data_IF_062040055969
#
_entry.id   IF_062040055969
#
_cell.length_a   1.000
_cell.length_b   1.000
_cell.length_c   1.000
_cell.angle_alpha   90.00
_cell.angle_beta   90.00
_cell.angle_gamma   90.00
#
_symmetry.space_group_name_H-M   'P 1'
#
loop_
_entity.id
_entity.type
_entity.pdbx_description
1 polymer ?
#
# COMPACT_ATOMS: atom_id res chain seq x y z
N UNK A 1 6.53 31.10 -11.10
CA UNK A 1 5.61 29.91 -11.39
C UNK A 1 5.98 29.27 -9.92
N UNK A 2 4.44 28.57 -9.87
CA UNK A 2 4.34 27.61 -8.59
C UNK A 2 5.08 26.26 -8.78
N UNK A 3 6.71 26.17 -8.04
CA UNK A 3 6.63 24.35 -8.23
C UNK A 3 5.92 23.46 -7.76
N UNK A 4 5.55 22.25 -8.27
CA UNK A 4 4.69 21.32 -8.12
C UNK A 4 5.84 20.20 -7.44
N UNK A 5 5.54 19.80 -6.41
CA UNK A 5 6.25 17.97 -6.05
C UNK A 5 4.82 17.47 -5.66
N UNK A 6 6.16 16.02 -6.20
CA UNK A 6 5.63 15.05 -5.83
C UNK A 6 5.11 14.51 -4.21
N UNK A 7 4.17 14.00 -4.44
CA UNK A 7 3.49 14.00 -3.13
C UNK A 7 3.85 12.25 -2.39
N UNK A 8 4.43 11.94 -1.02
CA UNK A 8 4.40 10.76 -0.91
C UNK A 8 3.57 10.31 0.14
N UNK A 9 3.12 8.53 -0.59
CA UNK A 9 2.32 7.97 -0.21
C UNK A 9 3.28 6.84 0.66
N UNK A 10 2.04 5.54 1.12
CA UNK A 10 2.23 4.54 1.40
C UNK A 10 1.22 3.88 1.30
N UNK A 11 1.72 1.97 1.08
CA UNK A 11 1.29 1.31 0.82
C UNK A 11 1.28 -0.16 1.66
N UNK A 12 0.48 -0.92 1.90
CA UNK A 12 0.53 -1.91 2.38
C UNK A 12 0.41 -3.60 1.79
N UNK A 13 0.85 -4.20 1.31
CA UNK A 13 1.09 -5.92 1.08
C UNK A 13 1.14 -6.74 2.50
N UNK A 14 -0.10 -6.84 3.12
CA UNK A 14 -0.90 -7.41 4.22
C UNK A 14 -1.33 -9.03 3.88
N UNK A 15 -0.50 -9.99 4.43
CA UNK A 15 -0.82 -10.71 4.48
C UNK A 15 -0.75 -11.77 5.62
N UNK A 16 -1.54 -13.12 5.18
CA UNK A 16 -2.36 -13.94 6.22
C UNK A 16 -1.75 -15.61 5.80
N UNK A 17 -1.62 -16.50 6.02
CA UNK A 17 -1.11 -17.19 6.70
C UNK A 17 -1.87 -18.24 7.11
N UNK A 18 -2.44 -19.51 6.09
CA UNK A 18 -3.15 -20.62 6.77
C UNK A 18 -2.10 -21.78 6.19
N UNK A 19 -2.61 -22.93 6.99
CA UNK A 19 -2.09 -24.35 7.19
C UNK A 19 -1.40 -24.66 5.78
N UNK A 20 -2.31 -24.58 4.59
CA UNK A 20 -1.31 -24.74 3.40
C UNK A 20 -1.19 -23.46 2.81
N UNK A 21 -1.97 -22.47 2.51
CA UNK A 21 -1.67 -21.18 1.63
C UNK A 21 -1.93 -19.83 2.44
N UNK A 22 -1.14 -19.03 1.57
CA UNK A 22 -0.60 -17.49 1.85
C UNK A 22 -2.00 -16.60 0.93
N UNK A 23 -2.23 -15.57 1.58
CA UNK A 23 -3.50 -14.58 1.28
C UNK A 23 -2.73 -13.35 1.02
N UNK A 24 -3.10 -12.22 0.47
CA UNK A 24 -2.77 -11.22 0.32
C UNK A 24 -4.52 -10.65 0.60
N UNK A 25 -4.59 -9.22 1.01
CA UNK A 25 -5.18 -7.95 1.28
C UNK A 25 -5.29 -7.64 -0.17
N UNK A 26 -6.63 -7.36 -0.93
CA UNK A 26 -6.37 -6.51 -2.20
C UNK A 26 -7.65 -6.32 -2.12
N UNK A 27 -7.83 -5.09 -2.67
CA UNK A 27 -9.23 -4.51 -2.76
C UNK A 27 -9.31 -3.98 -4.41
N UNK A 28 -11.01 -3.66 -4.61
CA UNK A 28 -10.85 -2.60 -5.69
C UNK A 28 -11.21 -1.40 -5.72
N UNK A 29 -10.59 -0.61 -6.02
CA UNK A 29 -10.36 1.15 -6.62
C UNK A 29 -11.87 1.57 -6.77
N UNK A 30 -12.63 2.72 -6.25
CA UNK A 30 -13.70 3.11 -6.11
C UNK A 30 -13.10 4.99 -6.17
N UNK A 31 -12.70 5.04 -7.52
CA UNK A 31 -12.27 6.14 -7.26
C UNK A 31 -13.33 7.03 -8.40
N UNK A 32 -14.44 7.59 -8.11
CA UNK A 32 -15.31 8.60 -9.64
C UNK A 32 -14.90 9.28 -9.98
N UNK A 33 -13.81 9.18 -10.68
CA UNK A 33 -12.37 10.16 -11.64
C UNK A 33 -12.33 9.56 -13.10
N UNK A 34 -12.33 10.16 -13.66
CA UNK A 34 -12.31 9.71 -15.71
C UNK A 34 -10.90 9.39 -15.87
N UNK A 35 -10.08 8.94 -14.48
CA UNK A 35 -9.00 9.19 -15.00
C UNK A 35 -8.46 7.59 -15.87
N UNK A 36 -9.79 6.58 -15.48
CA UNK A 36 -9.14 4.97 -16.00
C UNK A 36 -9.26 4.08 -15.00
N UNK A 37 -8.91 4.62 -14.20
CA UNK A 37 -8.30 3.92 -13.26
C UNK A 37 -9.44 3.11 -11.77
N UNK A 38 -10.71 3.14 -11.93
CA UNK A 38 -11.79 2.72 -11.15
C UNK A 38 -12.11 1.11 -11.77
N UNK A 39 -12.28 0.37 -10.63
CA UNK A 39 -12.16 -1.41 -10.57
C UNK A 39 -11.31 -1.68 -10.51
N UNK A 40 -9.73 -0.84 -10.58
CA UNK A 40 -8.49 -1.70 -10.72
C UNK A 40 -7.94 -2.38 -9.42
N UNK A 41 -7.45 -3.63 -9.32
CA UNK A 41 -7.04 -4.04 -8.15
C UNK A 41 -6.00 -3.25 -7.35
N UNK A 42 -6.40 -2.96 -6.43
CA UNK A 42 -4.97 -2.46 -5.67
C UNK A 42 -4.92 -3.21 -4.07
N UNK A 43 -3.31 -2.80 -3.27
CA UNK A 43 -3.27 -2.89 -2.69
C UNK A 43 -3.79 -1.42 -1.12
N UNK A 44 -4.30 -1.51 0.19
CA UNK A 44 -4.19 -0.32 0.64
C UNK A 44 -2.92 0.37 0.62
N UNK A 45 -3.72 1.68 0.36
CA UNK A 45 -2.48 2.84 0.38
C UNK A 45 -3.17 4.16 0.24
N UNK A 46 -2.39 5.00 1.08
CA UNK A 46 -2.77 6.55 0.72
C UNK A 46 -1.64 7.63 1.24
N UNK A 47 -2.07 8.63 1.27
CA UNK A 47 -1.40 9.75 1.36
C UNK A 47 -0.69 9.87 2.55
N UNK A 48 0.95 10.69 2.96
CA UNK A 48 1.45 11.02 4.12
C UNK A 48 0.80 12.61 4.51
N UNK A 49 0.44 12.67 5.55
CA UNK A 49 0.06 14.11 6.29
C UNK A 49 1.36 14.60 6.55
N UNK A 50 1.12 16.03 6.62
CA UNK A 50 2.34 16.55 6.92
C UNK A 50 2.91 16.34 8.44
N UNK A 51 4.19 16.33 8.32
CA UNK A 51 4.93 16.26 9.72
C UNK A 51 4.11 14.60 10.39
N UNK A 52 3.38 13.90 9.36
CA UNK A 52 3.01 12.18 10.28
C UNK A 52 4.02 11.40 9.98
N UNK A 53 4.16 10.64 11.30
CA UNK A 53 4.93 9.42 11.41
C UNK A 53 4.36 8.68 10.00
N UNK A 54 5.51 8.11 9.32
CA UNK A 54 5.54 7.42 7.62
C UNK A 54 4.46 6.13 8.59
N UNK A 55 4.64 5.36 9.29
CA UNK A 55 3.97 4.01 9.49
C UNK A 55 2.84 4.35 10.27
N UNK A 56 2.52 5.38 11.10
CA UNK A 56 1.23 6.09 11.65
C UNK A 56 0.62 5.97 10.46
N UNK A 57 0.66 6.80 9.33
CA UNK A 57 0.30 6.97 7.96
C UNK A 57 -0.45 5.77 7.29
N UNK A 58 0.67 4.69 7.71
CA UNK A 58 0.23 3.28 6.99
C UNK A 58 -1.30 2.59 7.43
N UNK A 59 -0.57 2.73 9.24
CA UNK A 59 -1.68 2.20 10.23
C UNK A 59 -2.95 2.86 9.97
N UNK A 60 -3.00 4.17 9.66
CA UNK A 60 -4.28 5.02 9.49
C UNK A 60 -5.03 5.22 8.13
N UNK A 61 -3.94 4.90 7.12
CA UNK A 61 -4.85 3.98 5.77
C UNK A 61 -5.46 2.73 5.55
N UNK A 62 -4.82 1.81 6.55
CA UNK A 62 -5.26 0.80 6.07
C UNK A 62 -6.36 0.19 7.06
N UNK A 63 -6.73 0.86 8.22
CA UNK A 63 -7.97 0.90 9.22
C UNK A 63 -9.35 1.69 8.81
N UNK A 64 -8.86 3.01 7.56
CA UNK A 64 -9.59 3.54 7.34
C UNK A 64 -10.25 2.72 6.12
N UNK A 65 -9.14 2.18 5.08
CA UNK A 65 -9.81 1.29 3.99
C UNK A 65 -10.02 -0.17 4.00
N UNK A 66 -9.42 -0.80 5.26
CA UNK A 66 -10.26 -1.79 5.29
C UNK A 66 -10.63 -2.31 6.86
N UNK A 67 -10.65 -1.33 7.45
CA UNK A 67 -10.81 -1.83 9.15
C UNK A 67 -10.05 -2.99 9.75
N UNK A 68 -8.69 -3.33 8.90
CA UNK A 68 -7.87 -3.67 9.81
C UNK A 68 -7.08 -3.16 10.64
N UNK A 69 -6.44 -3.28 11.66
CA UNK A 69 -4.95 -2.85 12.30
C UNK A 69 -4.00 -4.19 12.04
N UNK A 70 -2.68 -2.93 11.59
CA UNK A 70 -1.84 -3.58 11.08
C UNK A 70 -0.82 -4.25 12.66
N UNK A 71 -0.67 -5.50 12.72
CA UNK A 71 -0.11 -5.91 14.16
C UNK A 71 1.82 -5.99 13.71
N UNK A 72 2.54 -6.64 12.86
CA UNK A 72 3.55 -5.90 12.22
C UNK A 72 3.77 -4.88 11.08
N UNK A 73 4.55 -4.09 11.05
CA UNK A 73 5.29 -3.74 9.58
C UNK A 73 6.53 -3.72 9.74
N UNK A 74 7.33 -4.47 8.48
CA UNK A 74 8.66 -5.19 8.64
C UNK A 74 9.88 -4.22 8.04
N UNK A 75 10.21 -3.52 9.07
CA UNK A 75 11.35 -2.85 9.20
C UNK A 75 11.15 -1.76 10.33
N UNK A 76 9.86 -1.94 10.55
CA UNK A 76 9.70 -0.43 11.74
C UNK A 76 10.45 -0.72 13.20
N UNK A 77 11.38 -1.48 13.19
CA UNK A 77 12.15 -2.29 14.48
C UNK A 77 13.23 -1.38 14.47
N UNK A 78 13.30 -1.88 12.65
CA UNK A 78 15.23 -0.92 12.65
C UNK A 78 14.43 0.52 12.08
N UNK A 79 13.96 1.07 12.43
CA UNK A 79 13.54 2.43 11.94
C UNK A 79 14.44 3.28 12.87
N UNK A 80 15.22 4.14 12.47
CA UNK A 80 15.72 5.00 14.04
C UNK A 80 15.53 6.32 13.48
N UNK A 81 15.26 6.78 14.80
CA UNK A 81 14.91 8.02 15.22
C UNK A 81 16.17 8.80 16.10
N UNK A 82 15.71 10.00 15.08
CA UNK A 82 16.77 11.32 16.06
C UNK A 82 16.07 12.79 16.07
N UNK A 83 16.76 13.56 17.16
CA UNK A 83 15.98 14.04 17.65
C UNK A 83 16.95 15.09 17.86
N UNK A 84 17.43 16.42 16.61
CA UNK A 84 18.39 17.13 17.07
C UNK A 84 18.21 18.65 16.51
N UNK A 85 18.25 19.72 17.30
CA UNK A 85 18.18 21.28 17.65
C UNK A 85 16.70 21.38 16.72
N UNK A 86 15.77 20.95 17.74
CA UNK A 86 14.35 20.76 17.58
C UNK A 86 13.92 20.05 16.27
N UNK A 87 14.81 19.10 15.48
CA UNK A 87 14.26 18.70 14.31
C UNK A 87 14.24 17.28 14.72
N UNK A 88 13.02 16.64 14.60
CA UNK A 88 12.70 15.24 14.40
C UNK A 88 12.74 14.55 13.41
N UNK A 89 13.40 13.40 13.35
CA UNK A 89 13.68 12.91 12.07
C UNK A 89 13.43 11.23 12.01
N UNK A 90 13.19 10.38 11.15
CA UNK A 90 13.03 8.96 11.64
C UNK A 90 13.57 8.18 9.63
N UNK A 91 14.66 7.34 9.88
CA UNK A 91 15.15 6.41 9.06
C UNK A 91 14.13 5.49 8.76
N UNK A 92 14.19 5.03 7.53
CA UNK A 92 13.41 4.01 7.07
C UNK A 92 13.72 3.11 5.53
N UNK A 93 13.55 1.85 5.58
CA UNK A 93 13.50 1.26 4.53
C UNK A 93 12.24 0.31 4.31
N UNK A 94 11.72 1.20 3.39
CA UNK A 94 10.61 0.17 2.53
C UNK A 94 11.23 -0.91 2.13
N UNK A 95 10.23 -1.86 1.58
CA UNK A 95 10.18 -2.99 0.62
C UNK A 95 10.39 -2.75 -0.29
N UNK A 96 9.70 -1.64 -0.75
CA UNK A 96 9.65 -1.47 -2.21
C UNK A 96 9.13 0.11 -2.59
N UNK A 97 10.31 1.28 -3.32
CA UNK A 97 9.73 2.41 -3.67
C UNK A 97 9.23 2.44 -5.28
N UNK A 98 7.75 3.05 -5.44
CA UNK A 98 7.26 3.50 -6.95
C UNK A 98 6.83 4.84 -6.96
N UNK A 99 7.40 5.39 -8.05
CA UNK A 99 7.15 6.72 -8.45
C UNK A 99 6.32 6.72 -9.48
N UNK A 100 5.39 7.79 -9.88
CA UNK A 100 5.10 8.02 -10.91
C UNK A 100 5.61 9.02 -11.74
N UNK A 101 5.56 8.73 -12.81
CA UNK A 101 6.07 9.76 -14.12
C UNK A 101 5.63 10.50 -14.52
N UNK A 102 4.06 10.00 -14.88
CA UNK A 102 3.02 10.54 -15.88
C UNK A 102 1.73 9.88 -15.22
N UNK A 103 0.34 10.71 -15.88
CA UNK A 103 -0.69 10.22 -15.73
C UNK A 103 -1.82 11.39 -14.09
N UNK A 104 -2.60 10.98 -13.63
CA UNK A 104 -3.13 11.50 -12.79
C UNK A 104 -2.60 11.85 -11.27
N UNK A 105 -1.65 11.32 -10.88
CA UNK A 105 -1.39 10.87 -9.38
C UNK A 105 -0.07 11.32 -10.07
N UNK A 106 0.89 12.33 -8.99
CA UNK A 106 1.76 12.62 -8.69
C UNK A 106 2.28 12.15 -7.47
N UNK A 107 2.64 11.22 -7.33
CA UNK A 107 2.80 9.96 -6.09
C UNK A 107 4.51 9.68 -5.72
N UNK A 108 5.11 9.36 -4.98
CA UNK A 108 6.43 8.76 -4.78
C UNK A 108 5.39 7.35 -3.52
N UNK A 109 5.08 6.07 -3.56
CA UNK A 109 4.64 5.23 -2.95
C UNK A 109 5.64 4.58 -2.40
N UNK A 110 5.48 4.14 -1.06
CA UNK A 110 6.18 3.19 0.08
C UNK A 110 5.76 2.17 0.61
N UNK A 111 6.35 1.14 0.33
CA UNK A 111 5.28 0.01 0.53
C UNK A 111 5.95 -0.94 1.51
N UNK A 112 5.14 -1.20 2.03
CA UNK A 112 5.51 -2.00 3.36
C UNK A 112 5.07 -3.68 3.25
N UNK A 113 5.81 -4.48 3.48
CA UNK A 113 5.18 -5.35 3.85
C UNK A 113 4.86 -5.80 5.62
N UNK A 114 3.24 -6.44 5.74
CA UNK A 114 2.62 -6.17 6.85
C UNK A 114 1.95 -7.43 7.17
N UNK A 115 1.74 -7.40 8.70
CA UNK A 115 0.20 -8.79 8.76
C UNK A 115 -0.34 -7.71 9.87
N UNK A 116 -1.79 -7.88 10.04
CA UNK A 116 -3.14 -7.58 10.18
C UNK A 116 -4.28 -8.35 11.23
N UNK A 117 -4.56 -7.89 11.95
CA UNK A 117 -5.91 -8.73 12.50
C UNK A 117 -7.19 -7.53 12.63
N UNK A 118 -8.07 -8.28 12.80
CA UNK A 118 -9.77 -7.33 12.86
C UNK A 118 -10.65 -7.89 11.70
N UNK A 119 -11.88 -7.46 11.52
CA UNK A 119 -12.84 -8.02 10.76
C UNK A 119 -13.22 -6.38 9.14
N UNK A 120 -12.93 -7.34 8.55
CA UNK A 120 -13.00 -6.30 7.33
C UNK A 120 -13.98 -5.59 6.71
N UNK A 121 -13.91 -4.42 6.66
CA UNK A 121 -15.24 -3.73 6.08
C UNK A 121 -15.39 -4.45 4.71
N UNK A 122 -16.72 -4.06 4.58
CA UNK A 122 -17.67 -4.24 3.14
C UNK A 122 -17.14 -2.97 2.06
N UNK A 123 -16.90 -1.85 2.30
CA UNK A 123 -16.84 -1.08 1.23
C UNK A 123 -16.58 -0.25 2.08
N UNK A 124 -15.96 1.36 1.50
CA UNK A 124 -15.56 2.45 1.76
C UNK A 124 -16.19 3.69 1.05
N UNK A 125 -15.88 4.67 0.82
CA UNK A 125 -15.98 5.89 -0.13
C UNK A 125 -15.29 5.55 -1.84
N UNK A 126 -13.88 4.75 -1.05
CA UNK A 126 -12.50 5.27 -1.77
C UNK A 126 -12.46 3.70 -2.43
N UNK A 127 -12.92 2.26 -1.63
CA UNK A 127 -12.65 1.29 -1.68
C UNK A 127 -13.80 0.06 -2.03
N UNK A 128 -14.26 -0.82 -2.92
CA UNK A 128 -14.72 -1.97 -2.99
C UNK A 128 -14.22 -2.99 -2.67
N UNK A 129 -14.99 -4.07 -2.76
CA UNK A 129 -14.73 -6.14 -2.42
C UNK A 129 -13.36 -5.91 -1.93
N UNK A 130 -12.82 -5.17 -0.89
CA UNK A 130 -12.09 -5.63 0.27
C UNK A 130 -11.91 -7.12 0.37
N UNK A 131 -10.82 -8.08 -0.04
CA UNK A 131 -10.90 -9.40 0.08
C UNK A 131 -9.05 -9.89 0.51
N UNK A 132 -9.16 -10.80 1.19
CA UNK A 132 -8.28 -12.22 0.65
C UNK A 132 -8.07 -12.80 -0.07
N UNK A 133 -7.48 -12.67 -1.32
CA UNK A 133 -6.70 -12.91 -2.29
C UNK A 133 -6.05 -14.02 -2.25
N UNK A 134 -5.46 -15.44 -2.99
CA UNK A 134 -5.04 -16.58 -2.59
C UNK A 134 -3.97 -16.35 -3.62
N UNK A 135 -2.08 -16.52 -2.89
CA UNK A 135 -0.91 -15.69 -3.54
C UNK A 135 -0.92 -16.18 -5.10
N UNK A 136 -1.48 -17.73 -5.25
CA UNK A 136 -1.26 -18.22 -7.19
C UNK A 136 -2.00 -17.05 -7.77
N UNK A 137 -3.53 -17.07 -6.89
CA UNK A 137 -4.17 -16.13 -8.26
C UNK A 137 -3.92 -14.84 -7.97
N UNK A 138 -3.11 -14.34 -7.23
CA UNK A 138 -3.12 -12.86 -7.56
C UNK A 138 -1.66 -13.05 -8.71
N UNK A 139 -0.64 -13.86 -8.42
CA UNK A 139 0.43 -14.28 -8.96
C UNK A 139 -0.21 -14.19 -10.32
N UNK A 140 -1.01 -15.33 -10.77
CA UNK A 140 -1.51 -14.97 -12.15
C UNK A 140 -2.06 -14.22 -12.57
N UNK A 141 -2.53 -12.92 -12.07
CA UNK A 141 -3.15 -11.51 -12.32
C UNK A 141 -1.81 -10.71 -12.32
N UNK A 142 -0.76 -10.50 -11.56
CA UNK A 142 0.39 -9.96 -12.00
C UNK A 142 1.34 -10.55 -13.06
N UNK A 143 0.59 -11.32 -13.09
CA UNK A 143 2.39 -12.25 -14.23
C UNK A 143 1.90 -11.60 -15.80
N UNK A 144 0.03 -11.86 -15.64
CA UNK A 144 -0.61 -12.26 -17.32
C UNK A 144 -1.33 -10.91 -17.69
N UNK A 145 -2.28 -10.36 -16.65
CA UNK A 145 -2.55 -9.35 -16.82
C UNK A 145 -2.50 -7.94 -15.99
N UNK A 146 -1.40 -7.60 -16.14
CA UNK A 146 -1.05 -6.09 -14.81
C UNK A 146 -1.86 -4.99 -15.34
N UNK A 147 -2.45 -4.93 -16.18
CA UNK A 147 -3.50 -3.66 -16.86
C UNK A 147 -4.25 -3.83 -16.07
N UNK A 148 -4.91 -4.92 -15.28
CA UNK A 148 -5.82 -4.92 -14.52
C UNK A 148 -5.50 -4.50 -12.54
N UNK A 149 -4.15 -4.32 -12.80
CA UNK A 149 -3.74 -3.68 -11.35
C UNK A 149 -3.58 -2.16 -11.47
N UNK A 150 -3.33 -1.24 -10.23
CA UNK A 150 -2.99 0.07 -10.27
C UNK A 150 -1.76 0.03 -10.52
N UNK A 151 -1.35 0.92 -11.27
CA UNK A 151 0.22 1.18 -11.98
C UNK A 151 1.35 1.20 -10.63
N UNK A 152 1.28 1.73 -9.51
CA UNK A 152 1.91 1.92 -8.83
C UNK A 152 2.13 0.48 -7.87
N UNK A 153 0.99 -0.40 -7.66
CA UNK A 153 1.32 -1.55 -6.92
C UNK A 153 2.04 -2.65 -7.98
N UNK A 154 2.15 -2.79 -8.65
CA UNK A 154 2.45 -3.65 -9.83
C UNK A 154 3.63 -4.18 -10.12
N UNK A 155 4.79 -3.37 -9.32
CA UNK A 155 6.37 -3.63 -9.42
C UNK A 155 6.64 -4.31 -7.92
N UNK A 156 5.66 -3.45 -7.03
CA UNK A 156 6.02 -4.11 -5.57
C UNK A 156 5.37 -5.48 -5.17
N UNK A 157 4.33 -5.83 -5.96
CA UNK A 157 3.45 -6.96 -5.73
C UNK A 157 4.32 -7.74 -6.74
N UNK A 158 4.79 -7.73 -7.88
CA UNK A 158 6.09 -8.45 -8.90
C UNK A 158 6.99 -8.93 -7.82
N UNK A 159 7.39 -7.48 -7.27
CA UNK A 159 8.87 -8.19 -6.20
C UNK A 159 8.50 -9.60 -5.02
N UNK A 160 7.37 -8.95 -4.35
CA UNK A 160 6.91 -9.98 -3.41
C UNK A 160 6.59 -11.46 -3.89
N UNK A 161 5.74 -10.99 -4.86
CA UNK A 161 5.26 -13.08 -5.14
C UNK A 161 6.75 -13.39 -6.13
N UNK A 162 7.84 -12.80 -6.37
CA UNK A 162 9.29 -14.00 -6.85
C UNK A 162 9.67 -14.33 -5.39
N UNK A 163 9.66 -13.39 -4.60
CA UNK A 163 10.24 -13.95 -3.06
C UNK A 163 9.76 -15.44 -2.76
N UNK A 164 10.38 -16.66 -2.93
CA UNK A 164 10.19 -18.09 -2.65
C UNK A 164 10.50 -17.81 -0.72
#
# INVERSE_FOLDING_TARGET
MNEIFVKPAVGAIITKQTDNNEFILVQDRKKNSADGTDGLLEIPAGKIREYENIFDALRREVWEETGLHLTQIQGEENSYSLNIVGNQTISITPFCITQNLSGAYSLLLHTFLCTAEGTLLEQTDETTNIRWMERNTLKKIVDNSPELIFPLHVKALRKYLKQI
#
